data_IF_160935954307
#
_entry.id   IF_160935954307
#
_cell.length_a   1.000
_cell.length_b   1.000
_cell.length_c   1.000
_cell.angle_alpha   90.00
_cell.angle_beta   90.00
_cell.angle_gamma   90.00
#
_symmetry.space_group_name_H-M   'P 1'
#
loop_
_entity.id
_entity.type
_entity.pdbx_description
1 polymer ?
#
# COMPACT_ATOMS: atom_id res chain seq x y z
N UNK A 1 -28.03 -8.61 -19.95
CA UNK A 1 -27.07 -8.26 -19.01
C UNK A 1 -25.77 -7.98 -19.88
N UNK A 2 -25.30 -8.04 -21.05
CA UNK A 2 -24.25 -8.92 -21.70
C UNK A 2 -23.34 -7.80 -21.89
N UNK A 3 -23.41 -6.41 -22.14
CA UNK A 3 -22.31 -5.68 -22.72
C UNK A 3 -21.24 -4.63 -21.50
N UNK A 4 -20.84 -5.26 -20.77
CA UNK A 4 -19.90 -4.76 -19.69
C UNK A 4 -18.70 -5.34 -20.04
N UNK A 5 -18.33 -6.72 -20.58
CA UNK A 5 -17.22 -7.10 -21.40
C UNK A 5 -15.87 -6.56 -21.72
N UNK A 6 -16.90 -6.16 -22.71
CA UNK A 6 -15.66 -5.09 -23.75
C UNK A 6 -15.21 -3.89 -23.68
N UNK A 7 -15.39 -3.24 -22.37
CA UNK A 7 -14.78 -2.02 -22.20
C UNK A 7 -13.31 -1.53 -20.92
N UNK A 8 -13.09 -2.97 -20.47
CA UNK A 8 -11.94 -3.25 -19.79
C UNK A 8 -11.45 -3.12 -20.25
N UNK A 9 -10.49 -2.34 -20.99
CA UNK A 9 -8.87 -2.70 -21.57
C UNK A 9 -7.66 -3.06 -20.45
N UNK A 10 -7.72 -4.56 -20.56
CA UNK A 10 -6.77 -4.99 -19.07
C UNK A 10 -4.80 -5.15 -19.37
N UNK A 11 -4.98 -4.91 -20.76
CA UNK A 11 -4.13 -5.13 -21.97
C UNK A 11 -3.05 -3.25 -22.33
N UNK A 12 -3.97 -2.46 -21.99
CA UNK A 12 -2.75 -1.61 -22.18
C UNK A 12 -1.59 -1.19 -21.68
N UNK A 13 -1.10 -1.84 -20.49
CA UNK A 13 -0.16 -1.96 -19.70
C UNK A 13 0.15 -3.51 -19.91
N UNK A 14 1.19 -4.18 -19.58
CA UNK A 14 1.54 -5.85 -19.17
C UNK A 14 1.16 -5.80 -17.38
N UNK A 15 0.53 -6.67 -16.88
CA UNK A 15 0.20 -6.49 -15.80
C UNK A 15 1.69 -6.92 -15.15
N UNK A 16 2.27 -6.22 -14.31
CA UNK A 16 3.76 -6.88 -13.56
C UNK A 16 3.56 -7.86 -12.59
N UNK A 17 4.20 -8.87 -13.36
CA UNK A 17 4.29 -10.19 -12.76
C UNK A 17 5.00 -9.79 -11.32
N UNK A 18 4.67 -10.22 -9.95
CA UNK A 18 5.22 -10.02 -8.86
C UNK A 18 6.35 -11.72 -8.56
N UNK A 19 7.49 -11.47 -8.54
CA UNK A 19 8.07 -12.93 -8.30
C UNK A 19 8.10 -13.84 -7.17
N UNK A 20 7.59 -13.07 -6.16
CA UNK A 20 7.42 -13.81 -5.06
C UNK A 20 6.10 -13.13 -4.08
N UNK A 21 5.04 -13.17 -4.60
CA UNK A 21 3.24 -12.52 -4.20
C UNK A 21 3.46 -13.18 -2.77
N UNK A 22 2.77 -12.29 -1.81
CA UNK A 22 2.76 -13.03 -0.41
C UNK A 22 0.67 -13.31 -1.10
N UNK A 23 0.23 -12.77 -1.12
CA UNK A 23 -1.06 -13.39 -1.99
C UNK A 23 -1.72 -12.83 -3.07
N UNK A 24 -2.08 -13.85 -4.06
CA UNK A 24 -2.64 -13.33 -5.39
C UNK A 24 -4.01 -13.53 -5.06
N UNK A 25 -4.92 -11.92 -5.52
CA UNK A 25 -6.75 -12.28 -6.20
C UNK A 25 -6.99 -11.10 -7.16
N UNK A 26 -8.23 -11.12 -7.52
CA UNK A 26 -8.70 -10.52 -8.37
C UNK A 26 -9.41 -9.49 -7.96
N UNK A 27 -9.59 -8.42 -8.84
CA UNK A 27 -10.47 -7.27 -8.23
C UNK A 27 -11.62 -7.65 -8.72
N UNK A 28 -12.80 -7.45 -7.47
CA UNK A 28 -13.57 -7.50 -7.90
C UNK A 28 -14.86 -6.73 -8.77
N UNK A 29 -14.36 -5.82 -9.14
CA UNK A 29 -14.96 -4.59 -9.97
C UNK A 29 -14.53 -4.73 -11.36
N UNK A 30 -12.98 -4.67 -11.24
CA UNK A 30 -12.35 -4.22 -12.91
C UNK A 30 -11.91 -6.20 -13.26
N UNK A 31 -11.56 -7.21 -12.40
CA UNK A 31 -11.43 -8.82 -12.39
C UNK A 31 -9.45 -8.60 -12.96
N UNK A 32 -9.06 -7.21 -12.83
CA UNK A 32 -7.73 -7.07 -13.14
C UNK A 32 -6.82 -8.54 -11.83
N UNK A 33 -6.00 -9.37 -12.45
CA UNK A 33 -5.05 -10.06 -11.39
C UNK A 33 -4.34 -8.92 -10.53
N UNK A 34 -4.09 -9.06 -9.24
CA UNK A 34 -3.57 -8.10 -7.89
C UNK A 34 -2.64 -9.23 -7.51
N UNK A 35 -1.73 -8.90 -7.01
CA UNK A 35 -0.58 -9.68 -6.03
C UNK A 35 -0.41 -8.84 -4.88
N UNK A 36 -0.30 -9.08 -3.56
CA UNK A 36 0.22 -7.93 -2.44
C UNK A 36 1.84 -8.59 -2.31
N UNK A 37 2.80 -7.79 -2.12
CA UNK A 37 4.13 -8.22 -1.80
C UNK A 37 4.23 -7.78 -0.40
N UNK A 38 3.58 -7.39 0.37
CA UNK A 38 3.63 -6.85 2.01
C UNK A 38 2.72 -7.99 2.37
N UNK A 39 3.09 -7.86 3.70
CA UNK A 39 2.15 -8.59 4.66
C UNK A 39 1.81 -7.86 5.64
N UNK A 40 0.82 -7.85 6.01
CA UNK A 40 0.56 -6.69 7.27
C UNK A 40 0.97 -6.96 8.95
N UNK A 41 1.66 -8.41 8.95
CA UNK A 41 2.25 -8.87 10.25
C UNK A 41 3.85 -8.96 10.35
N UNK A 42 4.46 -8.30 11.32
CA UNK A 42 6.12 -8.12 11.46
C UNK A 42 6.44 -9.97 11.15
N UNK A 43 7.22 -9.68 10.51
CA UNK A 43 8.09 -10.42 10.06
C UNK A 43 9.42 -10.72 11.69
N UNK A 44 9.89 -12.21 11.58
CA UNK A 44 11.22 -12.43 12.36
C UNK A 44 12.77 -11.21 11.85
N UNK A 45 12.80 -10.41 10.48
CA UNK A 45 13.62 -9.83 9.90
C UNK A 45 13.53 -8.52 10.40
N UNK A 46 12.02 -7.99 10.50
CA UNK A 46 11.47 -6.58 10.83
C UNK A 46 12.07 -6.68 12.61
N UNK A 47 11.58 -7.77 13.29
CA UNK A 47 12.51 -7.61 15.01
C UNK A 47 13.76 -7.58 14.73
N UNK A 48 14.26 -8.08 13.88
CA UNK A 48 15.99 -8.06 13.67
C UNK A 48 16.67 -6.18 13.56
N UNK A 49 15.64 -5.71 12.50
CA UNK A 49 16.26 -4.21 12.09
C UNK A 49 15.66 -3.51 12.98
N UNK A 50 14.49 -3.76 13.87
CA UNK A 50 13.59 -2.90 15.07
C UNK A 50 14.96 -3.30 16.14
N UNK A 51 15.19 -4.17 17.03
CA UNK A 51 16.63 -4.72 17.58
C UNK A 51 17.80 -3.64 17.62
N UNK A 52 18.32 -3.89 16.65
CA UNK A 52 19.42 -3.00 15.71
C UNK A 52 19.42 -1.77 16.08
N UNK A 53 18.50 -1.16 15.39
CA UNK A 53 17.97 0.25 15.44
C UNK A 53 18.20 1.11 16.93
N UNK A 54 17.11 0.20 17.55
CA UNK A 54 17.02 0.46 18.94
C UNK A 54 18.54 0.73 19.82
N UNK A 55 19.29 -0.36 19.25
CA UNK A 55 20.47 -0.34 20.17
C UNK A 55 21.81 0.93 19.73
N UNK A 56 21.36 1.19 18.47
CA UNK A 56 21.97 2.72 18.00
C UNK A 56 21.72 3.68 18.45
N UNK A 57 20.05 3.68 18.10
CA UNK A 57 19.13 5.15 18.82
C UNK A 57 19.34 4.91 20.47
N UNK A 58 19.59 4.52 21.06
CA UNK A 58 20.32 4.32 22.54
C UNK A 58 21.44 4.81 22.96
N UNK A 59 22.39 4.05 22.01
CA UNK A 59 23.42 4.82 22.06
C UNK A 59 23.92 5.93 21.81
N UNK A 60 23.27 7.01 20.60
CA UNK A 60 23.75 8.05 20.41
C UNK A 60 23.19 8.83 21.62
N UNK A 61 21.62 8.61 22.12
CA UNK A 61 20.72 9.56 23.05
C UNK A 61 21.66 8.81 24.53
N UNK A 62 22.55 7.79 24.72
CA UNK A 62 23.07 8.43 26.01
C UNK A 62 23.49 9.20 26.28
N UNK A 63 24.64 10.00 26.07
CA UNK A 63 25.22 11.51 26.85
C UNK A 63 23.83 12.34 27.10
N UNK A 64 23.05 12.49 26.73
CA UNK A 64 21.99 13.26 26.63
C UNK A 64 20.87 12.32 27.67
N UNK A 65 20.31 11.28 27.48
CA UNK A 65 19.06 10.79 28.70
C UNK A 65 19.45 9.64 29.12
N UNK A 66 21.11 8.76 29.07
CA UNK A 66 21.80 7.95 29.90
C UNK A 66 20.47 7.14 29.99
N UNK A 67 19.64 6.14 30.84
CA UNK A 67 18.91 5.22 31.05
C UNK A 67 17.42 5.37 30.91
N UNK A 68 17.08 6.63 30.66
CA UNK A 68 15.89 6.94 30.33
C UNK A 68 15.46 6.97 28.44
N UNK A 69 16.95 6.91 28.03
CA UNK A 69 16.53 5.89 26.43
C UNK A 69 15.77 4.69 26.23
N UNK A 70 15.89 3.83 27.56
CA UNK A 70 15.19 2.82 26.90
C UNK A 70 13.63 3.08 26.40
N UNK A 71 13.03 4.25 27.17
CA UNK A 71 11.94 4.72 26.38
C UNK A 71 11.45 4.54 24.61
N UNK A 72 12.65 5.61 23.91
CA UNK A 72 13.00 4.82 22.56
C UNK A 72 12.47 3.31 22.13
N UNK A 73 12.50 2.93 22.76
CA UNK A 73 11.94 1.09 22.63
C UNK A 73 10.64 1.57 21.96
N UNK A 74 9.40 1.95 23.01
CA UNK A 74 8.04 2.39 22.19
C UNK A 74 7.84 2.92 21.45
N UNK A 75 8.99 4.06 21.00
CA UNK A 75 8.88 4.88 19.50
C UNK A 75 9.31 4.11 18.49
N UNK A 76 10.19 3.50 18.76
CA UNK A 76 10.54 2.80 17.50
C UNK A 76 10.00 1.79 17.08
N UNK A 77 9.11 0.88 18.05
CA UNK A 77 8.26 -0.35 18.02
C UNK A 77 7.09 0.37 17.05
N UNK A 78 6.50 1.52 17.57
CA UNK A 78 5.35 1.94 17.18
C UNK A 78 5.73 2.89 15.61
N UNK A 79 6.64 2.92 15.52
CA UNK A 79 7.27 3.71 13.88
C UNK A 79 7.20 2.58 13.19
N UNK A 80 8.11 1.27 13.58
CA UNK A 80 7.77 -0.15 13.00
C UNK A 80 6.82 -0.51 12.52
N UNK A 81 5.35 -0.69 13.32
CA UNK A 81 4.39 -0.82 13.20
C UNK A 81 3.81 0.17 11.96
N UNK A 82 3.69 1.06 12.41
CA UNK A 82 2.99 2.15 11.79
C UNK A 82 3.43 1.90 10.00
N UNK A 83 4.77 1.94 10.33
CA UNK A 83 5.21 1.52 9.02
C UNK A 83 5.15 0.02 8.14
N UNK A 84 4.71 -0.61 8.90
CA UNK A 84 4.06 -2.23 7.68
C UNK A 84 3.01 -1.48 7.69
N UNK A 85 1.99 -1.22 8.50
CA UNK A 85 0.68 -0.98 8.21
C UNK A 85 0.40 -0.43 7.21
N UNK A 86 1.10 0.88 7.09
CA UNK A 86 1.09 2.13 6.06
C UNK A 86 1.16 1.70 4.49
N UNK A 87 2.62 0.92 4.69
CA UNK A 87 2.84 0.19 3.77
C UNK A 87 2.34 -0.60 2.58
N UNK A 88 1.64 -1.69 3.36
CA UNK A 88 0.44 -2.15 3.09
C UNK A 88 -0.95 -2.14 2.95
N UNK A 89 -1.51 -0.99 3.61
CA UNK A 89 -2.66 0.07 3.18
C UNK A 89 -2.43 0.66 1.11
N UNK A 90 -1.27 1.21 1.04
CA UNK A 90 -0.81 1.52 0.03
C UNK A 90 -1.09 0.66 -1.04
N UNK A 91 -1.00 -0.25 -0.93
CA UNK A 91 -0.90 -1.72 -2.11
C UNK A 91 -2.28 -1.89 -1.79
N UNK A 92 -3.34 -1.86 -1.15
CA UNK A 92 -5.13 -2.25 -0.97
C UNK A 92 -5.31 -2.00 -2.56
N UNK A 93 -5.31 -0.41 -2.88
CA UNK A 93 -6.08 0.19 -3.86
C UNK A 93 -6.04 -0.02 -5.05
N UNK A 94 -6.93 -0.38 -6.21
CA UNK A 94 -6.78 -0.80 -7.59
C UNK A 94 -5.84 0.18 -8.54
N UNK A 95 -4.85 -0.26 -9.29
CA UNK A 95 -4.30 0.88 -9.90
C UNK A 95 -4.91 1.03 -11.40
N UNK A 96 -6.02 0.02 -11.44
CA UNK A 96 -6.41 0.21 -12.76
C UNK A 96 -7.74 0.99 -12.85
N UNK A 97 -8.55 1.02 -11.60
CA UNK A 97 -9.95 1.39 -11.18
C UNK A 97 -10.48 1.94 -10.35
N UNK A 98 -9.02 2.66 -9.04
CA UNK A 98 -8.96 3.07 -7.96
C UNK A 98 -10.01 1.88 -6.55
N UNK A 99 -10.36 1.00 -7.05
CA UNK A 99 -11.69 0.34 -6.23
C UNK A 99 -10.46 -0.11 -4.60
N UNK A 100 -10.84 0.18 -3.42
CA UNK A 100 -10.16 -0.42 -2.40
C UNK A 100 -11.55 -1.58 -1.74
N UNK A 101 -10.66 -2.51 -1.42
CA UNK A 101 -11.66 -3.31 -0.80
C UNK A 101 -11.40 -3.59 0.68
N UNK A 102 -10.90 -2.36 1.78
CA UNK A 102 -10.71 -2.52 2.64
C UNK A 102 -11.65 -1.50 3.35
N UNK A 103 -11.88 -0.05 2.55
CA UNK A 103 -12.86 0.61 2.58
C UNK A 103 -14.83 0.15 2.11
N UNK A 104 -14.23 -0.82 1.10
CA UNK A 104 -15.88 -1.37 0.75
C UNK A 104 -16.37 -2.31 2.04
N UNK A 105 -15.48 -2.91 2.48
CA UNK A 105 -15.82 -3.96 3.82
C UNK A 105 -16.03 -2.94 5.31
N UNK A 106 -15.63 -1.66 4.84
CA UNK A 106 -16.03 -0.64 6.05
C UNK A 106 -16.88 0.63 5.72
N UNK A 107 -17.32 0.74 4.73
CA UNK A 107 -18.65 2.16 4.04
C UNK A 107 -18.16 1.77 2.77
N UNK A 108 -19.42 1.60 1.73
CA UNK A 108 -19.70 1.19 0.78
C UNK A 108 -19.57 2.70 -0.15
N UNK A 109 -20.11 3.65 0.88
CA UNK A 109 -19.98 4.76 -0.03
C UNK A 109 -18.52 5.96 -0.17
N UNK A 110 -18.00 5.33 0.61
CA UNK A 110 -16.23 5.98 0.73
C UNK A 110 -16.26 5.30 -0.11
N UNK A 111 -15.86 3.96 -0.29
CA UNK A 111 -15.09 2.91 -1.82
C UNK A 111 -16.29 3.63 -2.88
N UNK A 112 -17.04 4.24 -3.20
CA UNK A 112 -17.70 4.65 -4.43
C UNK A 112 -17.35 5.91 -4.98
N UNK A 113 -17.23 6.81 -3.70
CA UNK A 113 -16.38 8.02 -3.41
C UNK A 113 -15.39 7.95 -4.52
N UNK A 114 -14.23 7.07 -3.66
CA UNK A 114 -12.45 7.09 -4.15
C UNK A 114 -12.67 6.72 -5.63
N UNK A 115 -13.85 5.46 -5.88
CA UNK A 115 -13.76 5.13 -7.20
C UNK A 115 -13.73 6.44 -8.23
N UNK A 116 -14.67 7.74 -7.69
CA UNK A 116 -15.52 8.53 -8.73
C UNK A 116 -14.17 9.24 -9.16
N UNK A 117 -13.33 9.30 -7.87
CA UNK A 117 -11.99 10.43 -8.04
C UNK A 117 -11.28 9.98 -8.57
N UNK A 118 -11.11 8.38 -8.69
CA UNK A 118 -9.76 7.70 -9.31
C UNK A 118 -10.44 7.64 -10.77
N UNK A 119 -11.37 7.93 -11.04
CA UNK A 119 -11.91 8.18 -12.57
C UNK A 119 -11.94 9.95 -13.21
N UNK A 120 -12.31 10.92 -12.30
CA UNK A 120 -11.68 11.99 -12.27
C UNK A 120 -10.94 12.46 -12.44
N UNK A 121 -9.48 11.94 -11.63
CA UNK A 121 -8.19 12.30 -11.85
C UNK A 121 -7.65 11.64 -13.05
N UNK A 122 -8.24 11.07 -13.67
CA UNK A 122 -7.94 9.90 -14.96
C UNK A 122 -8.28 10.69 -16.16
N UNK A 123 -9.43 11.36 -16.66
CA UNK A 123 -9.86 12.43 -17.00
C UNK A 123 -9.31 13.87 -17.47
N UNK A 124 -8.99 14.48 -16.24
CA UNK A 124 -8.64 15.64 -15.95
C UNK A 124 -7.35 15.51 -17.25
N UNK A 125 -7.80 16.73 -18.00
CA UNK A 125 -6.44 16.99 -19.00
C UNK A 125 -4.91 16.99 -19.11
N UNK A 126 -4.67 17.23 -17.61
CA UNK A 126 -3.62 17.59 -16.76
C UNK A 126 -2.12 16.39 -16.68
N UNK A 127 -2.95 15.49 -17.21
CA UNK A 127 -2.47 14.03 -16.76
C UNK A 127 -2.16 13.23 -18.17
N UNK A 128 -3.26 13.71 -19.18
CA UNK A 128 -2.59 13.04 -20.69
C UNK A 128 -1.67 13.82 -21.27
N UNK A 129 -1.00 14.83 -21.07
CA UNK A 129 0.72 14.97 -21.52
C UNK A 129 1.62 14.48 -21.12
N UNK A 130 1.32 14.34 -19.91
CA UNK A 130 2.48 12.84 -19.25
C UNK A 130 2.42 12.04 -19.38
N UNK A 131 1.82 11.10 -20.14
CA UNK A 131 2.10 10.17 -20.07
C UNK A 131 1.97 9.39 -21.65
N UNK A 132 2.00 10.71 -22.42
CA UNK A 132 2.32 10.67 -23.99
C UNK A 132 4.27 11.25 -24.58
N UNK A 133 4.42 11.66 -23.36
CA UNK A 133 5.72 11.55 -23.32
C UNK A 133 6.89 10.69 -22.60
N UNK A 134 6.58 9.56 -22.45
CA UNK A 134 6.91 8.34 -21.27
C UNK A 134 7.14 7.44 -22.39
#
# INVERSE_FOLDING_TARGET
>A
MKNLQNKLRPLETRPYRYKKPATEFFCPLCRSPRAFASKPRLTKRHYLQMSIITVVIAAMLYPFMKYEGLFCIFIVWAAFEAGVRTNFRKEIPCPYCGFDASWYKRDVKVARRLVKEFWELKNSPEQTDQNELR
#
